data_IF_925741961934
#
_entry.id   IF_925741961934
#
_cell.length_a   1.000
_cell.length_b   1.000
_cell.length_c   1.000
_cell.angle_alpha   90.00
_cell.angle_beta   90.00
_cell.angle_gamma   90.00
#
_symmetry.space_group_name_H-M   'P 1'
#
loop_
_entity.id
_entity.type
_entity.pdbx_description
1 polymer ?
#
# COMPACT_ATOMS: atom_id res chain seq x y z
N UNK A 1 41.76 10.17 35.35
CA UNK A 1 41.17 11.07 33.54
C UNK A 1 40.61 10.03 33.08
N UNK A 2 41.03 8.77 32.56
CA UNK A 2 39.77 7.44 32.12
C UNK A 2 38.55 7.31 32.40
N UNK A 3 38.24 7.42 33.24
CA UNK A 3 36.09 7.07 33.34
C UNK A 3 35.47 8.42 33.43
N UNK A 4 36.07 9.77 33.61
CA UNK A 4 35.71 11.22 33.11
C UNK A 4 35.35 11.25 31.48
N UNK A 5 36.28 10.63 31.13
CA UNK A 5 36.40 10.74 29.51
C UNK A 5 35.61 9.52 28.91
N UNK A 6 35.26 8.42 29.27
CA UNK A 6 34.13 7.42 29.53
C UNK A 6 32.67 7.92 29.61
N UNK A 7 32.42 8.71 30.48
CA UNK A 7 30.90 9.47 31.13
C UNK A 7 30.43 10.64 30.18
N UNK A 8 31.74 11.34 29.14
CA UNK A 8 31.52 12.14 28.40
C UNK A 8 31.14 11.90 26.92
N UNK A 9 31.72 10.59 26.68
CA UNK A 9 31.69 9.93 25.42
C UNK A 9 30.00 9.32 26.14
N UNK A 10 29.71 9.18 26.17
CA UNK A 10 28.41 8.35 26.64
C UNK A 10 27.33 8.90 27.05
N UNK A 11 27.25 10.58 27.66
CA UNK A 11 26.76 11.75 27.48
C UNK A 11 26.34 12.13 25.69
N UNK A 12 27.37 12.18 24.92
CA UNK A 12 27.33 12.28 23.77
C UNK A 12 26.22 11.67 22.80
N UNK A 13 26.93 10.04 22.97
CA UNK A 13 25.58 9.33 22.18
C UNK A 13 24.62 9.03 22.45
N UNK A 14 24.34 9.33 24.15
CA UNK A 14 22.73 9.48 24.42
C UNK A 14 22.44 10.39 23.80
N UNK A 15 22.79 12.10 23.69
CA UNK A 15 22.12 13.13 23.06
C UNK A 15 21.78 13.02 21.51
N UNK A 16 22.80 11.86 20.61
CA UNK A 16 22.58 11.85 19.38
C UNK A 16 21.53 10.89 18.96
N UNK A 17 21.41 10.28 20.26
CA UNK A 17 20.49 9.11 19.78
C UNK A 17 19.05 9.66 20.44
N UNK A 18 18.53 10.43 21.35
CA UNK A 18 17.79 11.40 21.65
C UNK A 18 17.23 12.57 20.65
N UNK A 19 18.66 13.01 19.99
CA UNK A 19 18.29 13.93 18.63
C UNK A 19 18.05 13.33 17.16
N UNK A 20 17.99 11.76 16.88
CA UNK A 20 17.73 11.18 15.92
C UNK A 20 16.48 10.72 16.41
N UNK A 21 16.08 10.35 17.84
CA UNK A 21 14.73 9.60 18.11
C UNK A 21 14.01 10.80 17.63
N UNK A 22 14.38 11.93 18.16
CA UNK A 22 13.26 13.27 17.88
C UNK A 22 13.16 13.63 15.99
N UNK A 23 14.25 12.99 15.70
CA UNK A 23 14.41 13.45 13.88
C UNK A 23 13.08 12.76 13.91
N UNK A 24 13.32 11.41 13.78
CA UNK A 24 12.23 10.29 13.70
C UNK A 24 10.82 10.49 14.03
N UNK A 25 10.68 11.19 14.96
CA UNK A 25 9.09 11.73 15.20
C UNK A 25 8.79 12.61 14.79
N UNK A 26 9.68 13.87 14.46
CA UNK A 26 9.29 14.85 13.97
C UNK A 26 8.79 14.95 12.49
N UNK A 27 9.80 13.91 11.71
CA UNK A 27 9.51 13.30 10.38
C UNK A 27 8.70 12.75 9.61
N UNK A 28 8.47 12.06 11.10
CA UNK A 28 8.12 10.51 10.94
C UNK A 28 6.14 10.72 10.57
N UNK A 29 5.39 11.78 10.80
CA UNK A 29 4.23 12.25 10.30
C UNK A 29 4.12 13.11 9.02
N UNK A 30 4.08 12.21 8.05
CA UNK A 30 3.62 12.41 6.70
C UNK A 30 3.75 11.51 5.97
N UNK A 31 2.74 10.71 6.64
CA UNK A 31 1.63 10.05 5.53
C UNK A 31 0.60 11.18 4.95
N UNK A 32 0.89 11.39 3.74
CA UNK A 32 -0.12 12.24 3.02
C UNK A 32 -1.17 11.48 2.54
N UNK A 33 -1.96 11.48 3.19
CA UNK A 33 -3.68 11.11 2.76
C UNK A 33 -3.52 12.70 2.23
N UNK A 34 -3.99 12.09 1.00
CA UNK A 34 -4.99 13.56 0.73
C UNK A 34 -4.68 13.78 -1.22
N UNK A 35 -4.85 13.16 -2.24
CA UNK A 35 -5.02 13.80 -3.05
C UNK A 35 -6.31 13.25 -4.09
N UNK A 36 -7.22 13.99 -3.49
CA UNK A 36 -8.13 13.60 -4.13
C UNK A 36 -8.53 13.86 -6.28
N UNK A 37 -7.84 12.59 -7.35
CA UNK A 37 -8.36 13.28 -7.98
C UNK A 37 -9.49 12.68 -8.69
N UNK A 38 -10.56 13.49 -8.74
CA UNK A 38 -11.59 13.14 -9.50
C UNK A 38 -11.41 12.87 -11.10
N UNK A 39 -11.43 11.40 -11.14
CA UNK A 39 -11.48 11.21 -12.35
C UNK A 39 -12.22 10.44 -12.86
N UNK A 40 -12.81 11.52 -13.93
CA UNK A 40 -14.18 10.85 -14.99
C UNK A 40 -14.28 9.25 -15.51
N UNK A 41 -15.32 8.91 -15.47
CA UNK A 41 -15.41 7.11 -15.35
C UNK A 41 -15.34 7.43 -16.95
N UNK A 42 -13.88 7.36 -17.35
CA UNK A 42 -13.99 7.04 -19.00
C UNK A 42 -14.18 4.85 -18.86
N UNK A 43 -15.48 4.84 -19.77
CA UNK A 43 -15.94 3.16 -19.49
C UNK A 43 -14.67 2.63 -20.43
N UNK A 44 -13.85 2.11 -19.99
CA UNK A 44 -13.12 0.97 -20.23
C UNK A 44 -14.10 -0.44 -20.65
N UNK A 45 -13.74 -0.07 -22.58
CA UNK A 45 -14.21 -1.83 -22.89
C UNK A 45 -13.43 -2.79 -22.74
N UNK A 46 -13.15 -3.81 -22.16
CA UNK A 46 -12.29 -4.51 -21.87
C UNK A 46 -12.33 -5.42 -23.24
N UNK A 47 -11.29 -5.40 -24.33
CA UNK A 47 -11.34 -5.90 -24.92
C UNK A 47 -10.26 -6.83 -24.78
N UNK A 48 -10.00 -8.19 -25.03
CA UNK A 48 -9.04 -9.22 -24.32
C UNK A 48 -8.03 -9.29 -25.66
N UNK A 49 -7.04 -8.85 -25.17
CA UNK A 49 -5.87 -8.68 -25.69
C UNK A 49 -5.00 -8.20 -24.87
N UNK A 50 -3.72 -9.04 -24.78
CA UNK A 50 -2.59 -8.88 -23.70
C UNK A 50 -1.64 -7.51 -24.11
N UNK A 51 -2.27 -5.96 -23.79
CA UNK A 51 -1.89 -4.76 -24.04
C UNK A 51 -1.09 -4.71 -22.82
N UNK A 52 0.22 -4.70 -22.28
CA UNK A 52 1.13 -4.75 -21.41
C UNK A 52 0.68 -3.04 -21.08
N UNK A 53 0.07 -3.39 -19.81
CA UNK A 53 -0.61 -2.43 -19.11
C UNK A 53 0.57 -1.15 -18.74
N UNK A 54 0.56 0.21 -18.46
CA UNK A 54 1.47 1.03 -18.72
C UNK A 54 1.76 1.25 -17.06
N UNK A 55 0.45 0.54 -16.59
CA UNK A 55 0.76 0.71 -15.11
C UNK A 55 1.33 -0.83 -14.53
N UNK A 56 1.16 -2.24 -14.80
CA UNK A 56 2.06 -2.98 -14.40
C UNK A 56 1.73 -4.35 -14.76
N UNK A 57 1.67 -5.79 -13.92
CA UNK A 57 1.30 -7.00 -14.56
C UNK A 57 0.59 -7.56 -13.48
N UNK A 58 -0.41 -8.41 -13.80
CA UNK A 58 -0.77 -9.20 -12.43
C UNK A 58 -0.23 -10.96 -11.94
N UNK A 59 0.25 -11.11 -11.19
CA UNK A 59 0.34 -12.82 -10.88
C UNK A 59 -1.07 -13.30 -10.13
N UNK A 60 -1.90 -13.57 -10.77
CA UNK A 60 -2.63 -14.18 -9.82
C UNK A 60 -2.24 -15.38 -8.74
N UNK A 61 -3.04 -15.43 -7.62
CA UNK A 61 -2.81 -16.55 -6.70
C UNK A 61 -3.63 -17.80 -6.75
N UNK A 62 -3.19 -18.86 -6.36
CA UNK A 62 -3.65 -19.74 -6.95
C UNK A 62 -4.04 -20.83 -5.65
N UNK A 63 -3.94 -20.07 -4.69
CA UNK A 63 -4.37 -21.05 -2.65
C UNK A 63 -5.80 -19.66 -2.93
N UNK A 64 -6.85 -20.97 -1.84
CA UNK A 64 -8.02 -20.09 -1.37
C UNK A 64 -8.13 -20.03 -0.07
N UNK A 65 -8.38 -19.38 0.81
CA UNK A 65 -8.40 -19.25 1.97
C UNK A 65 -9.80 -18.42 2.28
N UNK A 66 -10.62 -18.85 3.00
CA UNK A 66 -11.78 -18.54 3.74
C UNK A 66 -13.04 -17.88 2.83
N UNK A 67 -12.64 -18.24 1.00
CA UNK A 67 -13.26 -17.65 -0.22
C UNK A 67 -12.90 -16.79 -0.71
N UNK A 68 -11.48 -16.25 0.05
CA UNK A 68 -10.57 -15.37 -0.62
C UNK A 68 -9.51 -16.09 -1.32
N UNK A 69 -9.25 -15.61 -3.01
CA UNK A 69 -8.35 -15.82 -3.27
C UNK A 69 -6.86 -15.25 -2.89
N UNK A 70 -5.70 -15.74 -2.20
CA UNK A 70 -4.62 -15.12 -1.83
C UNK A 70 -3.52 -15.06 -2.56
N UNK A 71 -2.48 -14.24 -2.01
CA UNK A 71 -1.54 -13.65 -2.46
C UNK A 71 -1.46 -13.28 -4.53
N UNK A 72 -2.35 -12.64 -4.41
CA UNK A 72 -1.97 -11.98 -5.96
C UNK A 72 -0.97 -11.21 -5.97
N UNK A 73 -0.27 -11.13 -6.53
CA UNK A 73 1.06 -9.53 -6.81
C UNK A 73 0.54 -8.99 -8.02
N UNK A 74 0.51 -7.30 -7.83
CA UNK A 74 0.46 -6.66 -8.79
C UNK A 74 1.71 -6.34 -8.94
N UNK A 75 2.40 -6.21 -10.49
CA UNK A 75 3.92 -6.12 -10.41
C UNK A 75 3.69 -4.17 -10.85
N UNK A 76 3.75 -3.55 -10.24
CA UNK A 76 3.64 -1.74 -10.26
C UNK A 76 4.56 -1.15 -10.90
N UNK A 77 5.43 -0.64 -12.27
CA UNK A 77 5.89 -0.04 -12.55
C UNK A 77 6.89 1.23 -11.43
N UNK A 78 6.43 1.67 -11.02
CA UNK A 78 6.56 2.84 -10.25
C UNK A 78 6.30 2.39 -8.61
N UNK A 79 5.65 1.67 -7.64
CA UNK A 79 5.68 1.36 -6.20
C UNK A 79 6.14 0.14 -6.36
N UNK A 80 7.07 -0.61 -6.93
CA UNK A 80 6.73 -2.12 -7.07
C UNK A 80 5.91 -2.93 -6.41
N UNK A 81 6.06 -4.53 -5.93
CA UNK A 81 5.16 -5.61 -5.72
C UNK A 81 4.19 -5.06 -4.76
N UNK A 82 3.35 -5.03 -5.37
CA UNK A 82 1.60 -5.07 -4.02
C UNK A 82 1.61 -6.34 -4.15
N UNK A 83 0.80 -6.86 -2.51
CA UNK A 83 0.47 -8.43 -2.69
C UNK A 83 -0.68 -7.75 -2.24
N UNK A 84 -2.19 -8.57 -2.69
CA UNK A 84 -3.22 -8.12 -1.87
C UNK A 84 -4.26 -9.61 -2.43
N UNK A 85 -5.13 -9.73 -1.30
CA UNK A 85 -6.12 -11.00 -1.43
C UNK A 85 -7.58 -10.37 -2.10
N UNK A 86 -8.60 -10.92 -2.84
CA UNK A 86 -9.71 -10.94 -3.24
C UNK A 86 -10.45 -11.77 -2.89
N UNK A 87 -11.82 -11.24 -2.47
CA UNK A 87 -12.96 -11.98 -2.48
C UNK A 87 -14.09 -11.57 -3.66
N UNK A 88 -14.33 -12.53 -4.63
CA UNK A 88 -15.52 -12.49 -5.74
C UNK A 88 -16.52 -13.54 -5.29
N UNK A 89 -18.04 -13.19 -5.27
CA UNK A 89 -18.86 -14.02 -4.98
C UNK A 89 -19.04 -15.21 -5.55
N UNK A 90 -19.42 -16.13 -5.10
CA UNK A 90 -20.18 -16.93 -6.61
C UNK A 90 -21.47 -16.63 -7.23
N UNK A 91 -21.95 -15.70 -6.85
CA UNK A 91 -23.15 -15.00 -7.29
C UNK A 91 -23.07 -13.91 -8.16
N UNK A 92 -21.94 -13.03 -7.92
CA UNK A 92 -21.37 -11.68 -8.69
C UNK A 92 -21.48 -11.85 -9.89
N UNK A 93 -22.23 -11.53 -11.02
CA UNK A 93 -22.24 -11.76 -12.41
C UNK A 93 -21.74 -10.77 -13.18
N UNK A 94 -21.33 -9.61 -12.51
CA UNK A 94 -20.18 -8.50 -13.05
C UNK A 94 -21.39 -7.59 -13.17
N UNK A 95 -22.50 -7.50 -12.99
CA UNK A 95 -23.52 -6.38 -14.37
C UNK A 95 -23.86 -5.59 -13.34
N UNK A 96 -23.24 -4.88 -12.19
CA UNK A 96 -23.73 -4.14 -11.23
C UNK A 96 -22.22 -4.00 -9.95
N UNK A 97 -21.73 -2.74 -9.51
CA UNK A 97 -20.23 -3.03 -8.54
C UNK A 97 -20.73 -3.66 -7.57
N UNK A 98 -19.80 -4.48 -6.53
CA UNK A 98 -20.13 -5.11 -6.00
C UNK A 98 -20.15 -4.36 -4.56
N UNK A 99 -20.52 -4.12 -3.64
CA UNK A 99 -20.43 -3.57 -2.60
C UNK A 99 -20.77 -2.18 -2.38
N UNK A 100 -21.26 -1.27 -3.47
CA UNK A 100 -22.38 -0.24 -3.53
C UNK A 100 -23.31 -0.10 -3.05
N UNK A 101 -23.73 -0.22 -1.39
CA UNK A 101 -25.34 -0.21 -1.17
C UNK A 101 -24.97 1.79 -1.05
N UNK A 102 -26.05 1.85 -2.56
CA UNK A 102 -26.43 3.22 -2.49
C UNK A 102 -27.19 3.84 -1.47
N UNK A 103 -27.00 4.75 -0.45
CA UNK A 103 -27.44 5.47 0.68
C UNK A 103 -28.28 6.21 -0.47
N UNK A 104 -29.52 5.58 -0.83
CA UNK A 104 -31.01 6.30 -1.22
C UNK A 104 -31.09 7.40 -0.01
N UNK A 105 -31.89 8.31 -0.94
CA UNK A 105 -32.82 9.02 -0.95
C UNK A 105 -32.92 10.71 -1.66
#
# INVERSE_FOLDING_TARGET
MKKRKKMIISGVILVVFLGIGWWYLFMGSHITDGSSEQTEPKEIEISTQPEESTLGSVTEGTEEYRGFVIDNVFHSVSEGDIHYNVYIPESYDGSEPYGFDGIGH
#
